data_IF_005507462304
#
_entry.id   IF_005507462304
#
_cell.length_a   1.000
_cell.length_b   1.000
_cell.length_c   1.000
_cell.angle_alpha   90.00
_cell.angle_beta   90.00
_cell.angle_gamma   90.00
#
_symmetry.space_group_name_H-M   'P 1'
#
loop_
_entity.id
_entity.type
_entity.pdbx_description
1 polymer ?
#
# COMPACT_ATOMS: atom_id res chain seq x y z
N UNK A 1 -16.54 -64.70 8.91
CA UNK A 1 -15.46 -64.54 8.51
C UNK A 1 -14.54 -63.40 8.65
N UNK A 2 -14.20 -62.61 9.98
CA UNK A 2 -13.02 -62.65 9.65
C UNK A 2 -12.15 -61.99 8.67
N UNK A 3 -11.63 -60.31 8.80
CA UNK A 3 -11.07 -59.68 9.36
C UNK A 3 -10.28 -58.79 8.78
N UNK A 4 -10.51 -58.20 9.16
CA UNK A 4 -9.08 -56.96 9.61
C UNK A 4 -9.02 -55.65 9.34
N UNK A 5 -8.77 -54.70 10.94
CA UNK A 5 -8.42 -53.47 10.83
C UNK A 5 -7.52 -53.29 10.39
N UNK A 6 -7.21 -52.09 9.66
CA UNK A 6 -5.63 -51.28 9.62
C UNK A 6 -6.17 -49.80 10.41
N UNK A 7 -5.45 -49.44 11.36
CA UNK A 7 -4.97 -48.82 12.31
C UNK A 7 -4.57 -47.57 11.43
N UNK A 8 -5.66 -46.60 11.21
CA UNK A 8 -5.00 -45.08 10.60
C UNK A 8 -4.25 -44.51 12.14
N UNK A 9 -2.93 -44.39 12.01
CA UNK A 9 -1.92 -43.66 13.20
C UNK A 9 -2.48 -42.15 13.22
N UNK A 10 -3.06 -41.91 14.34
CA UNK A 10 -3.27 -40.34 14.63
C UNK A 10 -2.11 -39.65 14.53
N UNK A 11 -1.33 -38.77 13.96
CA UNK A 11 -0.04 -37.80 14.27
C UNK A 11 -0.90 -36.72 15.44
N UNK A 12 -0.83 -36.87 16.53
CA UNK A 12 -1.17 -36.08 17.31
C UNK A 12 -0.80 -34.14 16.97
N UNK A 13 -1.29 -33.37 16.76
CA UNK A 13 -1.07 -31.76 16.76
C UNK A 13 -0.89 -31.39 18.01
N UNK A 14 0.62 -31.17 18.02
CA UNK A 14 1.06 -30.71 19.66
C UNK A 14 2.35 -29.79 18.63
N UNK A 15 1.44 -28.36 17.97
CA UNK A 15 2.54 -27.45 18.46
C UNK A 15 1.26 -26.28 17.51
N UNK A 16 0.74 -25.87 18.70
CA UNK A 16 0.19 -24.57 18.60
C UNK A 16 0.11 -23.68 20.13
N UNK A 17 0.94 -23.70 20.69
CA UNK A 17 0.46 -22.63 21.85
C UNK A 17 1.86 -21.76 22.20
N UNK A 18 1.79 -21.06 22.10
CA UNK A 18 2.75 -19.33 23.04
C UNK A 18 2.91 -18.56 22.08
N UNK A 19 1.76 -17.90 21.65
CA UNK A 19 2.24 -16.52 21.31
C UNK A 19 1.05 -15.73 22.35
N UNK A 20 1.14 -15.28 23.54
CA UNK A 20 0.32 -14.84 24.33
C UNK A 20 0.98 -13.21 24.06
N UNK A 21 0.46 -12.42 23.67
CA UNK A 21 0.71 -11.03 22.89
C UNK A 21 -0.08 -10.14 24.19
N UNK A 22 0.93 -10.16 25.43
CA UNK A 22 0.20 -9.48 27.01
C UNK A 22 -0.28 -7.72 26.39
N UNK A 23 -1.30 -7.85 26.22
CA UNK A 23 -2.46 -6.45 26.23
C UNK A 23 -1.75 -5.89 27.33
N UNK A 24 -1.15 -4.98 27.75
CA UNK A 24 -1.18 -4.03 28.76
C UNK A 24 -1.86 -2.72 28.64
N UNK A 25 -2.98 -2.46 29.63
CA UNK A 25 -3.67 -1.21 29.26
C UNK A 25 -2.87 0.02 29.17
N UNK A 26 -2.92 0.44 27.99
CA UNK A 26 -2.54 2.03 28.28
C UNK A 26 -3.55 2.94 28.72
N UNK A 27 -3.07 3.02 30.20
CA UNK A 27 -3.54 4.34 30.94
C UNK A 27 -3.25 5.66 30.25
N UNK A 28 -4.43 6.43 29.27
CA UNK A 28 -3.90 7.38 28.84
C UNK A 28 -3.52 8.86 29.92
N UNK A 29 -2.28 9.60 29.61
CA UNK A 29 -2.14 10.19 30.83
C UNK A 29 -2.64 12.00 29.54
N UNK A 30 -2.75 12.40 30.60
CA UNK A 30 -3.63 13.68 30.14
C UNK A 30 -2.21 14.74 29.75
N UNK A 31 -2.11 15.34 28.48
CA UNK A 31 -1.17 16.32 27.87
C UNK A 31 -0.04 16.63 28.37
N UNK A 32 1.00 16.17 27.78
CA UNK A 32 2.16 16.84 27.49
C UNK A 32 2.63 16.83 26.10
N UNK A 33 3.21 18.25 25.70
CA UNK A 33 3.66 18.35 24.30
C UNK A 33 4.50 16.94 24.01
N UNK A 34 3.96 15.41 23.17
CA UNK A 34 4.72 14.29 23.05
C UNK A 34 6.05 14.88 22.20
N UNK A 35 7.28 14.63 22.94
CA UNK A 35 8.11 14.88 22.06
C UNK A 35 8.04 14.19 20.69
N UNK A 36 7.88 14.91 19.75
CA UNK A 36 7.65 14.33 18.33
C UNK A 36 8.44 13.20 17.46
N UNK A 37 10.05 13.96 18.22
CA UNK A 37 11.66 13.17 18.13
C UNK A 37 11.66 11.54 18.49
N UNK A 38 11.01 11.76 19.48
CA UNK A 38 11.23 10.22 20.39
C UNK A 38 10.28 9.68 19.42
N UNK A 39 8.93 10.01 19.44
CA UNK A 39 8.11 9.03 18.75
C UNK A 39 8.21 8.58 17.33
N UNK A 40 8.98 9.70 16.23
CA UNK A 40 9.14 9.38 15.50
C UNK A 40 10.49 8.24 15.25
N UNK A 41 11.53 8.39 16.39
CA UNK A 41 12.72 7.23 16.56
C UNK A 41 12.07 6.07 17.30
N UNK A 42 11.51 5.79 17.89
CA UNK A 42 10.34 5.24 18.28
C UNK A 42 9.85 4.76 17.07
N UNK A 43 8.96 4.80 16.21
CA UNK A 43 8.21 4.14 15.31
C UNK A 43 9.55 3.59 13.95
N UNK A 44 10.31 4.60 13.72
CA UNK A 44 11.52 4.11 13.20
C UNK A 44 12.38 2.73 13.77
N UNK A 45 12.65 2.49 14.71
CA UNK A 45 12.89 0.93 15.35
C UNK A 45 12.38 0.36 15.59
N UNK A 46 10.62 0.32 15.29
CA UNK A 46 9.67 -0.34 15.85
C UNK A 46 9.56 -0.94 14.17
N UNK A 47 9.67 0.03 13.16
CA UNK A 47 9.67 -0.26 11.63
C UNK A 47 10.94 -1.60 11.00
N UNK A 48 12.34 -0.75 11.44
CA UNK A 48 13.44 -1.47 11.50
C UNK A 48 12.94 -2.99 11.69
N UNK A 49 12.84 -3.52 12.94
CA UNK A 49 12.75 -4.84 13.59
C UNK A 49 11.56 -5.93 12.88
N UNK A 50 10.67 -4.73 12.18
CA UNK A 50 8.89 -5.39 11.57
C UNK A 50 9.75 -5.69 10.02
N UNK A 51 10.55 -4.86 9.47
CA UNK A 51 11.21 -5.24 8.41
C UNK A 51 12.58 -6.40 7.84
N UNK A 52 13.49 -6.72 9.18
CA UNK A 52 14.03 -7.46 9.22
C UNK A 52 12.98 -8.75 9.82
N UNK A 53 11.91 -9.16 10.03
CA UNK A 53 10.54 -10.07 10.43
C UNK A 53 10.14 -10.24 8.64
N UNK A 54 9.55 -9.65 8.64
CA UNK A 54 9.21 -9.29 7.08
C UNK A 54 10.11 -9.90 5.92
N UNK A 55 11.37 -9.64 6.12
CA UNK A 55 12.52 -9.96 5.04
C UNK A 55 12.73 -11.42 5.70
N UNK A 56 12.44 -11.91 6.50
CA UNK A 56 13.10 -13.14 7.10
C UNK A 56 11.64 -14.11 6.50
N UNK A 57 10.77 -13.88 7.06
CA UNK A 57 9.15 -14.72 6.47
C UNK A 57 8.72 -14.66 4.88
N UNK A 58 9.28 -13.68 4.34
CA UNK A 58 9.06 -13.82 2.78
C UNK A 58 10.14 -14.01 2.32
N UNK A 59 11.97 -14.17 2.50
CA UNK A 59 12.42 -14.51 1.63
C UNK A 59 12.50 -16.05 0.61
N UNK A 60 11.26 -16.76 1.01
CA UNK A 60 10.62 -17.75 0.70
C UNK A 60 9.80 -17.58 -0.41
N UNK A 61 9.23 -16.85 -0.81
CA UNK A 61 8.36 -16.48 -1.67
C UNK A 61 8.77 -15.86 -2.81
N UNK A 62 9.04 -15.94 -4.30
CA UNK A 62 9.06 -15.22 -5.63
C UNK A 62 8.76 -14.01 -5.41
N UNK A 63 9.92 -13.19 -5.60
CA UNK A 63 10.24 -12.02 -6.59
C UNK A 63 9.07 -10.27 -5.58
N UNK A 64 8.27 -10.83 -4.58
CA UNK A 64 7.12 -9.48 -4.88
C UNK A 64 7.73 -8.18 -3.67
N UNK A 65 7.39 -9.06 -2.38
CA UNK A 65 8.04 -7.86 -1.78
C UNK A 65 9.30 -7.49 -1.29
N UNK A 66 10.34 -8.28 -1.47
CA UNK A 66 11.71 -8.18 -1.08
C UNK A 66 12.20 -7.27 -2.12
N UNK A 67 11.96 -7.30 -3.50
CA UNK A 67 12.39 -5.71 -4.05
C UNK A 67 11.75 -5.10 -3.83
N UNK A 68 10.67 -4.58 -3.21
CA UNK A 68 9.82 -3.29 -3.03
C UNK A 68 10.09 -2.60 -1.61
N UNK A 69 10.85 -2.82 -1.03
CA UNK A 69 10.97 -2.06 0.41
C UNK A 69 12.36 -0.50 -0.03
N UNK A 70 12.97 -0.66 -0.65
CA UNK A 70 13.36 0.42 -1.11
C UNK A 70 13.02 1.54 -2.28
N UNK A 71 11.72 0.99 -2.83
CA UNK A 71 10.71 1.81 -3.30
C UNK A 71 9.46 2.48 -3.23
N UNK A 72 9.08 1.40 -1.73
CA UNK A 72 7.58 1.87 -1.23
C UNK A 72 8.04 2.55 -0.28
N UNK A 73 7.33 3.99 0.12
CA UNK A 73 7.42 5.01 1.48
C UNK A 73 6.26 4.91 1.89
N UNK A 74 5.92 5.09 3.30
CA UNK A 74 4.96 5.60 3.95
C UNK A 74 5.02 7.32 4.02
N UNK A 75 4.21 7.82 3.84
CA UNK A 75 3.37 9.16 3.75
C UNK A 75 3.01 9.96 4.74
N UNK A 76 3.76 10.54 5.44
CA UNK A 76 3.15 11.46 6.50
C UNK A 76 2.83 12.80 6.22
N UNK A 77 1.85 13.60 6.32
CA UNK A 77 1.16 14.79 5.61
C UNK A 77 0.24 15.49 7.18
N UNK A 78 0.95 16.11 7.92
CA UNK A 78 0.06 16.18 9.29
C UNK A 78 -0.85 15.52 9.70
N UNK A 79 -1.79 15.27 9.80
CA UNK A 79 -2.63 14.13 10.30
C UNK A 79 -3.03 12.94 9.41
N UNK A 80 -2.87 13.43 8.01
CA UNK A 80 -3.14 12.07 7.00
C UNK A 80 -1.66 11.37 6.67
N UNK A 81 -1.82 9.78 6.82
CA UNK A 81 -0.99 9.22 6.06
C UNK A 81 -1.13 8.07 5.03
N UNK A 82 -0.28 7.71 4.22
CA UNK A 82 -0.75 6.80 3.32
C UNK A 82 0.30 6.52 2.41
N UNK A 83 0.22 5.73 1.69
CA UNK A 83 1.74 4.93 0.61
C UNK A 83 1.99 5.70 -0.24
N UNK A 84 3.37 5.65 -0.48
CA UNK A 84 4.03 6.62 -1.76
C UNK A 84 5.02 5.06 -2.57
N UNK A 85 5.02 5.48 -3.37
CA UNK A 85 6.38 4.65 -4.27
C UNK A 85 6.98 5.84 -5.41
N UNK A 86 8.01 5.19 -5.30
CA UNK A 86 8.98 5.33 -6.54
C UNK A 86 8.90 5.10 -7.65
N UNK A 87 8.74 5.51 -9.05
CA UNK A 87 9.05 5.60 -10.14
C UNK A 87 9.91 6.27 -10.76
N UNK A 88 10.02 5.39 -12.14
CA UNK A 88 11.41 6.52 -13.04
C UNK A 88 10.40 6.39 -14.19
N UNK A 89 10.97 7.69 -14.36
CA UNK A 89 10.20 8.23 -15.87
C UNK A 89 11.24 9.01 -16.36
N UNK A 90 12.18 8.45 -17.85
CA UNK A 90 13.16 8.68 -18.10
C UNK A 90 14.33 8.60 -17.27
N UNK A 91 15.35 9.98 -17.50
CA UNK A 91 16.08 9.75 -16.53
C UNK A 91 16.29 10.23 -14.97
N UNK A 92 14.49 10.23 -14.48
CA UNK A 92 14.33 11.21 -13.74
C UNK A 92 13.58 10.14 -12.29
N UNK A 93 13.62 10.09 -11.23
CA UNK A 93 13.18 9.45 -10.63
C UNK A 93 11.88 10.28 -9.82
N UNK A 94 10.70 9.81 -9.44
CA UNK A 94 9.61 10.66 -8.28
C UNK A 94 8.58 9.75 -7.56
N UNK A 95 8.55 10.40 -6.69
CA UNK A 95 7.81 9.78 -5.68
C UNK A 95 5.73 9.79 -6.12
N UNK A 96 5.38 9.54 -6.52
CA UNK A 96 3.85 8.98 -6.22
C UNK A 96 3.00 8.50 -5.39
N UNK A 97 1.67 9.47 -5.00
CA UNK A 97 0.72 9.20 -4.03
C UNK A 97 -0.03 9.64 -4.20
N UNK A 98 -1.71 9.40 -4.14
CA UNK A 98 -2.99 10.48 -4.16
C UNK A 98 -2.49 11.79 -3.69
N UNK A 99 -3.01 12.61 -4.25
CA UNK A 99 -3.20 14.29 -3.60
C UNK A 99 -4.35 14.38 -2.62
N UNK A 100 -5.24 13.32 -2.40
CA UNK A 100 -5.69 13.82 -0.85
C UNK A 100 -4.69 13.75 0.35
N UNK A 101 -3.64 12.59 0.02
CA UNK A 101 -2.87 12.24 1.32
C UNK A 101 -1.88 13.21 1.58
N UNK A 102 -1.99 14.39 0.94
CA UNK A 102 -1.08 15.67 1.08
C UNK A 102 -1.58 16.80 1.05
N UNK A 103 -3.00 16.66 1.25
CA UNK A 103 -4.08 17.75 0.80
C UNK A 103 -3.74 19.08 2.05
N UNK A 104 -3.47 20.18 1.74
CA UNK A 104 -3.62 21.64 2.85
C UNK A 104 -2.19 21.03 3.21
N UNK A 105 -1.06 20.76 3.24
CA UNK A 105 0.31 20.86 3.76
C UNK A 105 0.40 21.27 2.87
N UNK A 106 1.92 21.72 2.96
CA UNK A 106 2.92 22.26 2.37
C UNK A 106 4.10 21.26 1.62
N UNK A 107 4.09 21.08 1.01
CA UNK A 107 5.28 20.35 0.47
C UNK A 107 6.58 19.78 1.12
N UNK A 108 6.90 21.03 1.30
CA UNK A 108 7.86 20.96 2.63
C UNK A 108 7.23 20.08 3.99
N UNK A 109 6.77 19.75 4.17
CA UNK A 109 6.56 19.49 5.39
C UNK A 109 5.69 18.12 5.80
N UNK A 110 5.70 17.47 3.75
CA UNK A 110 5.27 16.39 4.10
C UNK A 110 6.84 15.12 3.96
N UNK A 111 6.36 14.61 4.81
CA UNK A 111 7.16 13.22 5.19
C UNK A 111 7.24 11.81 4.45
N UNK A 112 8.40 11.39 3.62
CA UNK A 112 8.27 10.21 2.95
C UNK A 112 9.50 9.87 3.50
N UNK A 113 9.13 8.27 3.79
CA UNK A 113 10.19 7.66 4.60
C UNK A 113 10.06 5.76 3.95
N UNK A 114 11.34 5.84 3.57
CA UNK A 114 11.24 4.22 2.38
C UNK A 114 11.14 3.31 3.97
N UNK A 115 10.96 1.93 3.77
CA UNK A 115 10.53 0.81 4.18
C UNK A 115 12.01 0.27 5.05
N UNK A 116 13.12 0.89 4.49
CA UNK A 116 14.32 0.88 4.63
C UNK A 116 14.99 1.75 6.19
N UNK A 117 13.54 3.31 5.99
CA UNK A 117 13.88 3.98 6.87
C UNK A 117 14.94 5.23 6.04
N UNK A 118 15.40 5.01 5.42
CA UNK A 118 15.79 6.35 4.67
C UNK A 118 14.34 7.22 4.37
N UNK A 119 14.71 8.32 4.89
CA UNK A 119 13.87 9.85 4.34
C UNK A 119 14.13 10.43 3.23
N UNK A 120 13.43 10.52 2.60
CA UNK A 120 13.28 11.05 1.21
C UNK A 120 13.54 12.42 1.11
N UNK A 121 14.38 12.95 0.38
CA UNK A 121 14.36 14.11 0.33
C UNK A 121 13.31 14.63 -1.14
N UNK A 122 12.26 15.65 -1.04
CA UNK A 122 11.07 15.72 -1.73
C UNK A 122 11.83 17.38 -2.26
N UNK A 123 11.59 16.59 -3.88
CA UNK A 123 11.72 18.04 -4.45
C UNK A 123 10.92 18.17 -5.13
N UNK A 124 10.36 19.33 -6.26
CA UNK A 124 9.18 20.27 -6.95
C UNK A 124 8.21 18.67 -6.69
N UNK A 125 7.05 19.67 -6.41
CA UNK A 125 5.90 19.17 -6.82
C UNK A 125 5.21 18.73 -7.65
N UNK A 126 4.96 18.19 -8.94
CA UNK A 126 3.64 18.02 -9.74
C UNK A 126 2.07 17.39 -9.77
N UNK A 127 1.34 17.72 -9.92
CA UNK A 127 -0.31 17.70 -9.66
C UNK A 127 -0.90 17.25 -11.03
N UNK A 128 -1.38 16.04 -11.08
CA UNK A 128 -2.26 15.50 -12.36
C UNK A 128 -3.80 16.04 -12.66
N UNK A 129 -3.62 16.57 -13.58
CA UNK A 129 -5.02 17.75 -13.81
C UNK A 129 -6.29 16.76 -14.01
N UNK A 130 -6.84 16.88 -12.83
CA UNK A 130 -8.56 16.39 -12.93
C UNK A 130 -8.06 14.71 -12.30
N UNK A 131 -7.20 14.77 -11.98
CA UNK A 131 -6.87 13.35 -11.13
C UNK A 131 -6.23 13.08 -9.61
N UNK A 132 -6.98 12.89 -8.74
CA UNK A 132 -6.39 12.31 -7.47
C UNK A 132 -4.96 11.89 -6.97
N UNK A 133 -3.78 12.59 -7.97
CA UNK A 133 -2.97 11.69 -7.69
C UNK A 133 -1.84 13.58 -7.73
N UNK A 134 -0.09 13.26 -7.36
CA UNK A 134 0.38 13.85 -7.25
C UNK A 134 1.68 13.01 -7.35
N UNK A 135 2.91 14.05 -7.72
CA UNK A 135 4.33 13.17 -7.39
C UNK A 135 5.48 14.57 -6.97
N UNK A 136 6.66 14.12 -6.90
CA UNK A 136 7.52 14.62 -6.01
C UNK A 136 8.56 14.00 -6.70
N UNK A 137 9.94 14.82 -7.29
CA UNK A 137 10.69 15.07 -7.84
C UNK A 137 11.80 14.42 -6.98
N UNK A 138 12.67 13.22 -6.96
CA UNK A 138 13.86 12.70 -6.36
C UNK A 138 14.99 12.95 -6.92
N UNK A 139 16.25 13.67 -6.05
CA UNK A 139 17.43 13.47 -6.39
C UNK A 139 18.30 12.26 -6.76
N UNK A 140 18.39 11.95 -8.05
CA UNK A 140 19.87 10.67 -7.88
C UNK A 140 18.90 9.60 -8.46
N UNK A 141 19.94 8.56 -8.65
CA UNK A 141 19.16 7.44 -9.00
C UNK A 141 19.05 6.82 -7.59
N UNK A 142 17.52 5.75 -7.92
CA UNK A 142 16.93 5.65 -7.16
C UNK A 142 16.40 4.09 -7.57
N UNK A 143 16.23 2.91 -6.90
CA UNK A 143 15.73 2.10 -7.04
C UNK A 143 14.38 2.68 -7.08
N UNK A 144 13.23 2.01 -8.32
CA UNK A 144 11.98 2.50 -8.49
C UNK A 144 11.35 1.43 -9.36
N UNK A 145 9.94 1.57 -9.46
CA UNK A 145 8.89 0.73 -10.55
C UNK A 145 9.02 0.97 -11.29
N UNK A 146 9.04 0.19 -12.43
CA UNK A 146 8.90 0.12 -14.02
C UNK A 146 6.95 0.98 -13.92
N UNK A 147 6.71 1.24 -15.15
CA UNK A 147 4.81 1.68 -15.58
C UNK A 147 4.73 0.59 -16.45
N UNK A 148 3.72 -0.26 -16.74
CA UNK A 148 2.79 -0.91 -17.34
C UNK A 148 2.28 0.32 -18.28
N UNK A 149 2.58 -0.12 -19.34
CA UNK A 149 2.17 0.88 -20.53
C UNK A 149 1.18 0.65 -21.20
N UNK A 150 0.72 -0.61 -21.58
CA UNK A 150 -0.46 -1.30 -21.77
C UNK A 150 -1.47 -1.05 -21.04
N UNK A 151 -2.62 -1.45 -22.00
CA UNK A 151 -3.74 -1.57 -21.13
C UNK A 151 -4.12 -3.24 -20.35
N UNK A 152 -4.27 -2.91 -19.14
CA UNK A 152 -4.89 -4.54 -18.27
C UNK A 152 -5.73 -4.99 -19.07
N UNK A 153 -5.40 -6.51 -18.97
CA UNK A 153 -6.84 -7.30 -18.76
C UNK A 153 -7.66 -7.19 -17.98
N UNK A 154 -9.06 -7.88 -18.22
CA UNK A 154 -9.66 -8.04 -16.82
C UNK A 154 -9.33 -9.58 -16.66
N UNK A 155 -9.05 -9.92 -15.42
CA UNK A 155 -9.01 -10.98 -14.82
C UNK A 155 -6.96 -11.32 -14.35
N UNK A 156 -6.53 -10.16 -15.15
CA UNK A 156 -5.41 -10.06 -14.57
C UNK A 156 -5.01 -10.25 -13.09
N UNK A 157 -4.01 -10.77 -12.63
CA UNK A 157 -4.09 -10.69 -11.41
C UNK A 157 -3.09 -9.44 -11.02
N UNK A 158 -3.08 -9.09 -9.63
CA UNK A 158 -2.38 -7.76 -9.10
C UNK A 158 -2.06 -7.84 -8.07
N UNK A 159 -1.27 -7.42 -7.22
CA UNK A 159 -1.00 -7.06 -5.97
C UNK A 159 -0.89 -5.33 -5.60
N UNK A 160 -1.39 -4.92 -4.16
CA UNK A 160 -1.57 -3.83 -4.05
C UNK A 160 -0.25 -3.68 -2.78
N UNK A 161 0.67 -3.26 -2.74
CA UNK A 161 1.25 -2.94 -1.67
C UNK A 161 1.66 -1.45 -1.06
N UNK A 162 1.24 -1.66 0.26
CA UNK A 162 0.99 -0.30 1.16
C UNK A 162 0.58 -0.35 2.68
N UNK A 163 0.56 0.86 3.12
CA UNK A 163 0.03 1.17 4.57
C UNK A 163 -0.82 0.39 4.87
N UNK A 164 -1.41 -0.10 5.17
CA UNK A 164 -2.77 -0.45 5.53
C UNK A 164 -2.79 0.17 6.63
N UNK A 165 -4.14 0.76 7.05
CA UNK A 165 -4.76 1.27 7.99
C UNK A 165 -3.97 2.59 8.48
N UNK A 166 -2.72 2.93 7.72
CA UNK A 166 -1.80 4.29 8.07
C UNK A 166 -0.89 3.81 8.98
N UNK A 167 -0.90 2.93 9.82
CA UNK A 167 -0.28 2.73 11.09
C UNK A 167 1.53 2.58 10.65
N UNK A 168 2.13 2.86 9.50
CA UNK A 168 3.54 2.07 9.32
C UNK A 168 4.14 0.82 8.82
N UNK A 169 2.47 0.13 8.62
CA UNK A 169 2.89 -1.66 8.65
C UNK A 169 2.61 -1.68 6.71
N UNK A 170 3.36 -1.63 6.13
CA UNK A 170 2.93 -2.22 4.90
C UNK A 170 2.30 -3.80 4.70
N UNK A 171 1.84 -3.78 3.89
CA UNK A 171 0.80 -4.90 3.21
C UNK A 171 0.75 -5.78 1.97
N UNK A 172 0.96 -6.54 1.63
CA UNK A 172 0.96 -7.09 0.37
C UNK A 172 -0.88 -7.73 0.20
N UNK A 173 -1.84 -6.80 -0.48
CA UNK A 173 -2.73 -7.56 -0.70
C UNK A 173 -2.88 -7.67 -2.16
N UNK A 174 -3.41 -9.42 -2.41
CA UNK A 174 -3.63 -10.08 -3.96
C UNK A 174 -4.78 -9.36 -4.25
N UNK A 175 -5.61 -9.43 -5.56
CA UNK A 175 -6.44 -9.53 -6.61
C UNK A 175 -6.45 -9.82 -7.91
N UNK A 176 -7.29 -8.95 -8.27
CA UNK A 176 -7.79 -9.01 -9.61
C UNK A 176 -7.89 -8.25 -10.56
N UNK A 177 -7.62 -7.35 -11.42
CA UNK A 177 -8.52 -6.67 -12.31
C UNK A 177 -10.16 -7.11 -12.66
N UNK A 178 -10.90 -6.04 -12.29
CA UNK A 178 -12.46 -6.63 -12.39
C UNK A 178 -12.99 -5.97 -13.61
N UNK A 179 -12.50 -4.75 -13.33
CA UNK A 179 -12.77 -3.22 -14.54
C UNK A 179 -11.57 -2.73 -15.03
N UNK A 180 -12.06 -2.50 -16.38
CA UNK A 180 -10.54 -1.52 -17.37
C UNK A 180 -11.67 -0.16 -17.33
N UNK A 181 -11.26 1.06 -16.93
CA UNK A 181 -11.66 2.72 -17.80
C UNK A 181 -10.25 3.40 -18.70
N UNK A 182 -10.83 4.83 -19.02
CA UNK A 182 -9.24 4.97 -19.55
C UNK A 182 -8.57 5.47 -18.27
N UNK A 183 -9.15 6.08 -17.34
CA UNK A 183 -8.26 6.67 -16.02
C UNK A 183 -8.06 5.78 -15.03
N UNK A 184 -8.77 4.86 -15.09
CA UNK A 184 -8.61 3.80 -13.84
C UNK A 184 -9.17 2.53 -13.80
N UNK A 185 -8.60 1.57 -12.69
CA UNK A 185 -8.82 0.13 -13.62
C UNK A 185 -10.01 0.23 -11.83
N UNK A 186 -10.76 -0.93 -12.09
CA UNK A 186 -11.51 -1.63 -10.74
C UNK A 186 -10.48 -2.77 -10.34
N UNK A 187 -10.47 -3.15 -8.91
CA UNK A 187 -9.86 -3.90 -9.03
C UNK A 187 -10.44 -4.74 -7.26
N UNK A 188 -10.49 -6.16 -7.19
CA UNK A 188 -11.20 -7.27 -6.02
C UNK A 188 -9.98 -6.99 -4.96
N UNK A 189 -8.65 -6.59 -4.74
CA UNK A 189 -7.78 -6.70 -3.66
C UNK A 189 -8.16 -6.02 -3.11
N UNK A 190 -8.80 -6.39 -1.58
CA UNK A 190 -9.42 -5.95 -0.40
C UNK A 190 -8.78 -4.75 0.30
N UNK A 191 -7.95 -3.98 -0.25
CA UNK A 191 -7.40 -2.51 0.29
C UNK A 191 -8.39 -1.61 0.91
N UNK A 192 -7.47 -0.81 2.26
CA UNK A 192 -8.18 -0.24 3.09
C UNK A 192 -7.96 1.40 2.62
N UNK A 193 -8.07 2.29 3.67
CA UNK A 193 -7.48 3.16 4.58
C UNK A 193 -5.67 2.96 4.70
N UNK A 194 -5.53 3.92 4.16
CA UNK A 194 -3.86 4.20 4.50
C UNK A 194 -3.36 3.11 3.00
N UNK A 195 -4.13 2.42 2.75
CA UNK A 195 -2.87 2.38 1.16
C UNK A 195 -3.72 3.18 0.07
N UNK A 196 -4.50 4.13 -0.11
CA UNK A 196 -3.98 5.75 -0.86
C UNK A 196 -2.73 5.96 -1.35
N UNK A 197 -2.13 5.78 -2.56
CA UNK A 197 -1.31 6.28 -3.24
C UNK A 197 -0.49 4.49 -3.10
N UNK A 198 -0.69 3.92 -3.05
CA UNK A 198 -0.22 2.19 -3.17
C UNK A 198 0.06 2.00 -4.41
N UNK A 199 1.05 1.52 -5.05
CA UNK A 199 1.13 1.08 -5.80
C UNK A 199 0.35 -0.05 -6.68
N UNK A 200 -0.36 -0.43 -7.97
CA UNK A 200 -0.90 -1.81 -7.85
C UNK A 200 -0.31 -2.04 -9.03
N UNK A 201 0.47 -3.16 -8.47
CA UNK A 201 1.90 -4.15 -9.54
C UNK A 201 0.68 -5.15 -10.49
N UNK A 202 1.74 -5.49 -11.37
CA UNK A 202 1.17 -6.71 -12.12
C UNK A 202 2.13 -7.97 -11.85
N UNK A 203 1.77 -9.09 -12.30
CA UNK A 203 2.65 -10.21 -12.26
C UNK A 203 4.09 -9.95 -12.65
N UNK A 204 4.50 -9.08 -13.45
CA UNK A 204 6.32 -8.58 -13.93
C UNK A 204 6.04 -7.74 -13.02
N UNK A 205 5.61 -7.11 -11.90
CA UNK A 205 6.26 -6.17 -10.92
C UNK A 205 6.02 -4.92 -11.37
N UNK A 206 5.92 -4.33 -12.32
CA UNK A 206 5.03 -3.52 -12.93
C UNK A 206 3.95 -2.37 -12.37
N UNK A 207 3.72 -1.24 -12.16
CA UNK A 207 3.05 -0.49 -11.58
C UNK A 207 1.94 -0.40 -13.25
N UNK A 208 -0.09 -0.72 -12.62
CA UNK A 208 -1.11 -0.82 -13.70
C UNK A 208 -1.80 0.33 -12.94
N UNK A 209 -1.40 0.83 -11.88
CA UNK A 209 -2.09 1.79 -11.07
C UNK A 209 -2.05 2.21 -9.83
N UNK A 210 -2.48 3.31 -9.06
CA UNK A 210 -2.08 3.92 -7.81
C UNK A 210 -3.55 3.58 -7.37
N UNK A 211 -3.47 2.66 -6.22
CA UNK A 211 -4.77 2.67 -5.33
C UNK A 211 -5.43 3.99 -4.86
N UNK A 212 -6.80 4.31 -5.04
CA UNK A 212 -6.90 5.67 -4.64
C UNK A 212 -8.10 5.69 -4.15
N UNK A 213 -9.15 5.32 -4.17
CA UNK A 213 -10.56 5.41 -3.42
C UNK A 213 -11.27 4.43 -3.41
N UNK A 214 -12.67 4.37 -2.26
CA UNK A 214 -12.99 3.33 -2.21
C UNK A 214 -14.63 3.45 -2.14
N UNK A 215 -15.69 2.90 -2.94
CA UNK A 215 -16.92 3.64 -3.51
C UNK A 215 -18.05 2.06 -2.61
N UNK A 216 -18.43 2.38 -1.49
CA UNK A 216 -19.45 2.16 -0.54
C UNK A 216 -20.63 1.76 -1.86
N UNK A 217 -21.08 1.15 -2.14
CA UNK A 217 -22.54 0.56 -3.04
C UNK A 217 -23.75 0.42 -1.74
N UNK A 218 -23.07 0.05 -0.82
CA UNK A 218 -24.73 -0.56 0.09
C UNK A 218 -25.05 1.19 0.48
N UNK A 219 -24.64 2.41 0.25
CA UNK A 219 -25.52 3.21 0.43
C UNK A 219 -26.48 3.56 -0.23
N UNK A 220 -26.21 3.04 -1.83
CA UNK A 220 -27.19 3.00 -2.69
C UNK A 220 -28.52 2.42 -2.96
N UNK A 221 -29.22 2.94 -2.58
CA UNK A 221 -31.29 1.94 -2.45
C UNK A 221 -30.86 1.19 -4.16
N UNK A 222 -30.47 1.00 -5.08
CA UNK A 222 -30.84 0.58 -6.20
C UNK A 222 -29.61 -0.65 -6.26
N UNK A 223 -28.91 -0.29 -5.74
CA UNK A 223 -27.38 -1.39 -6.01
C UNK A 223 -27.57 -2.50 -4.39
N UNK A 224 -28.06 -2.10 -3.28
CA UNK A 224 -27.88 -2.61 -2.02
C UNK A 224 -29.16 -3.75 -2.24
N UNK A 225 -30.05 -3.80 -3.10
CA UNK A 225 -31.35 -4.60 -3.20
C UNK A 225 -30.49 -5.53 -4.42
N UNK A 226 -29.33 -5.33 -5.27
CA UNK A 226 -28.86 -6.50 -6.41
C UNK A 226 -28.05 -7.60 -5.48
N UNK A 227 -28.36 -8.59 -6.02
CA UNK A 227 -27.52 -9.83 -5.15
C UNK A 227 -26.35 -9.46 -5.90
N UNK A 228 -25.65 -9.16 -6.65
CA UNK A 228 -24.69 -9.07 -7.24
C UNK A 228 -23.27 -8.50 -6.37
N UNK A 229 -22.17 -8.71 -7.00
CA UNK A 229 -20.79 -8.36 -6.11
C UNK A 229 -20.67 -6.75 -6.48
N UNK A 230 -21.56 -6.18 -6.88
CA UNK A 230 -21.32 -4.48 -6.78
C UNK A 230 -22.75 -4.22 -5.74
N UNK A 231 -22.86 -4.87 -4.44
CA UNK A 231 -23.63 -4.15 -3.78
C UNK A 231 -22.57 -4.34 -2.28
N UNK A 232 -21.74 -4.03 -2.50
CA UNK A 232 -20.16 -4.24 -1.34
C UNK A 232 -19.33 -2.69 -1.82
N UNK A 233 -18.24 -2.72 -1.26
CA UNK A 233 -17.60 -1.93 -1.22
C UNK A 233 -16.26 -2.15 -2.85
N UNK A 234 -16.58 -0.91 -3.56
CA UNK A 234 -15.81 -1.29 -5.09
C UNK A 234 -14.92 -0.39 -4.84
N UNK A 235 -13.27 -0.81 -5.13
CA UNK A 235 -12.37 -0.06 -5.30
C UNK A 235 -11.45 0.28 -6.55
N UNK A 236 -11.04 1.89 -6.03
CA UNK A 236 -10.41 1.75 -7.89
C UNK A 236 -8.81 2.15 -7.46
N UNK A 237 -7.95 2.44 -8.29
CA UNK A 237 -6.69 2.72 -8.91
C UNK A 237 -7.00 3.52 -9.98
N UNK A 238 -5.96 4.78 -10.03
CA UNK A 238 -5.87 5.38 -11.26
C UNK A 238 -4.45 4.77 -12.24
N UNK A 239 -5.05 5.41 -13.34
CA UNK A 239 -3.74 4.46 -14.57
C UNK A 239 -2.94 6.09 -14.61
N UNK A 240 -1.50 5.65 -14.80
CA UNK A 240 -0.50 6.53 -15.01
C UNK A 240 -0.01 6.73 -16.49
N UNK A 241 -0.95 5.74 -17.47
CA UNK A 241 -0.80 5.65 -18.95
C UNK A 241 -0.87 7.43 -19.94
N UNK A 242 -1.56 8.16 -18.95
CA UNK A 242 -1.73 9.02 -19.71
C UNK A 242 -2.26 10.41 -19.01
N UNK A 243 -1.68 10.77 -17.75
CA UNK A 243 -1.43 11.71 -17.00
C UNK A 243 -1.25 13.29 -17.47
N UNK A 244 -1.59 14.49 -17.52
CA UNK A 244 -0.85 15.59 -17.80
C UNK A 244 -0.70 15.86 -16.59
N UNK A 245 0.69 16.09 -15.79
CA UNK A 245 1.64 16.52 -15.21
C UNK A 245 1.32 18.37 -15.06
N UNK A 246 1.18 18.73 -13.79
CA UNK A 246 1.71 20.43 -14.16
C UNK A 246 2.01 20.67 -12.49
N UNK A 247 2.90 21.50 -13.00
CA UNK A 247 3.69 21.79 -11.67
C UNK A 247 2.82 22.71 -10.50
N UNK A 248 2.95 22.45 -9.71
CA UNK A 248 2.64 23.34 -8.31
C UNK A 248 3.48 24.48 -8.14
N UNK A 249 2.76 25.76 -7.43
CA UNK A 249 3.47 26.81 -7.15
C UNK A 249 4.14 26.35 -5.43
#
# INVERSE_FOLDING_TARGET
MIGRLQQRKRLSGRFLRGLLIALLPVAAPRCAVADWQATSEALGRRMGQFSAYLDKAFRKRDGGFAGAKDKLAVIVAGKSAGTGFIMRVGDSCWLYTNAHVVKGVPAADVRATLLNNTVLQLGACQRAQGLDLVRFALAGPLPAFALERNVPDIGETVTVLGNSDGRGVVTEIRGHIIGVGPQQIEVDAPFVAGNSGSPVLNRAGRVVGVASYLRNCRDNADWSKSNTRYNGIRRFALRLSSVRWMAMP
#
